data_IF_091606394019
#
_entry.id   IF_091606394019
#
_cell.length_a   1.000
_cell.length_b   1.000
_cell.length_c   1.000
_cell.angle_alpha   90.00
_cell.angle_beta   90.00
_cell.angle_gamma   90.00
#
_symmetry.space_group_name_H-M   'P 1'
#
loop_
_entity.id
_entity.type
_entity.pdbx_description
1 polymer ?
#
# COMPACT_ATOMS: atom_id res chain seq x y z
N UNK A 1 -7.64 -3.48 -29.84
CA UNK A 1 -7.54 -3.78 -28.65
C UNK A 1 -6.48 -2.98 -27.72
N UNK A 2 -5.95 -1.61 -28.42
CA UNK A 2 -4.49 -0.92 -27.80
C UNK A 2 -5.07 -0.04 -27.16
N UNK A 3 -6.68 0.46 -26.88
CA UNK A 3 -7.23 1.52 -26.46
C UNK A 3 -7.89 1.22 -25.02
N UNK A 4 -7.58 0.06 -24.43
CA UNK A 4 -7.85 -0.64 -22.86
C UNK A 4 -6.66 -0.48 -22.31
N UNK A 5 -5.63 -0.84 -22.84
CA UNK A 5 -4.60 -1.00 -21.69
C UNK A 5 -4.14 0.71 -21.72
N UNK A 6 -4.27 1.38 -22.53
CA UNK A 6 -3.63 2.97 -22.37
C UNK A 6 -4.91 3.43 -21.12
N UNK A 7 -6.20 3.36 -21.46
CA UNK A 7 -6.84 3.77 -20.00
C UNK A 7 -6.40 3.26 -19.02
N UNK A 8 -6.12 1.58 -19.04
CA UNK A 8 -5.87 1.36 -17.47
C UNK A 8 -4.22 1.87 -16.46
N UNK A 9 -3.31 1.65 -18.42
CA UNK A 9 -2.02 2.44 -17.75
C UNK A 9 -2.82 4.35 -17.33
N UNK A 10 -3.38 4.63 -17.77
CA UNK A 10 -3.70 6.54 -17.28
C UNK A 10 -4.13 6.32 -15.74
N UNK A 11 -4.96 5.01 -15.70
CA UNK A 11 -5.83 5.30 -14.08
C UNK A 11 -4.74 4.96 -13.45
N UNK A 12 -3.92 3.85 -13.80
CA UNK A 12 -2.37 3.13 -12.91
C UNK A 12 -1.54 4.40 -12.36
N UNK A 13 -0.98 4.99 -13.29
CA UNK A 13 -1.00 6.55 -12.76
C UNK A 13 -1.01 7.69 -12.64
N UNK A 14 -2.42 7.44 -12.29
CA UNK A 14 -3.01 8.66 -11.23
C UNK A 14 -3.21 8.23 -10.20
N UNK A 15 -3.81 6.83 -9.89
CA UNK A 15 -3.72 6.09 -8.85
C UNK A 15 -2.37 6.14 -7.95
N UNK A 16 -1.39 6.21 -8.59
CA UNK A 16 0.26 6.07 -8.00
C UNK A 16 0.26 7.73 -7.78
N UNK A 17 -0.52 8.95 -7.94
CA UNK A 17 0.08 10.22 -7.89
C UNK A 17 -1.12 10.11 -6.58
N UNK A 18 -2.30 9.96 -6.48
CA UNK A 18 -2.97 10.11 -5.75
C UNK A 18 -2.65 9.32 -4.13
N UNK A 19 -2.23 8.21 -4.35
CA UNK A 19 -1.24 7.41 -3.05
C UNK A 19 0.31 7.96 -2.77
N UNK A 20 0.69 8.65 -3.42
CA UNK A 20 2.17 9.44 -2.84
C UNK A 20 1.32 10.77 -2.20
N UNK A 21 0.43 11.69 -2.78
CA UNK A 21 -0.17 12.59 -1.81
C UNK A 21 -0.53 12.37 -1.15
N UNK A 22 -1.61 11.22 -0.74
CA UNK A 22 -2.16 10.53 0.94
C UNK A 22 -0.67 10.30 1.51
N UNK A 23 0.16 9.59 1.24
CA UNK A 23 1.31 9.51 2.15
C UNK A 23 1.95 10.92 2.57
N UNK A 24 2.05 11.68 1.96
CA UNK A 24 2.06 13.06 2.28
C UNK A 24 1.80 13.95 2.86
N UNK A 25 0.05 13.98 3.04
CA UNK A 25 -0.72 14.05 3.91
C UNK A 25 -0.93 13.06 5.23
N UNK A 26 -0.72 11.94 5.16
CA UNK A 26 -0.47 11.36 6.64
C UNK A 26 0.29 11.53 7.21
N UNK A 27 1.64 11.75 6.84
CA UNK A 27 2.93 12.60 7.25
C UNK A 27 2.89 13.97 7.95
N UNK A 28 1.95 14.45 7.39
CA UNK A 28 1.76 15.75 8.01
C UNK A 28 1.11 15.85 8.86
N UNK A 29 -0.12 15.02 9.16
CA UNK A 29 -1.65 14.90 10.20
C UNK A 29 -0.38 13.68 10.94
N UNK A 30 0.36 12.41 11.00
CA UNK A 30 1.30 12.21 11.84
C UNK A 30 2.29 12.67 12.64
N UNK A 31 2.94 13.14 11.61
CA UNK A 31 4.47 13.41 12.00
C UNK A 31 5.50 12.86 11.14
N UNK A 32 6.62 12.80 11.15
CA UNK A 32 8.00 12.75 10.55
C UNK A 32 7.75 11.19 10.83
N UNK A 33 7.78 9.54 10.00
CA UNK A 33 8.04 9.11 10.02
C UNK A 33 9.55 8.21 10.84
N UNK A 34 9.38 7.33 12.04
CA UNK A 34 10.36 7.39 13.50
C UNK A 34 11.64 6.20 12.52
N UNK A 35 11.35 5.85 10.97
CA UNK A 35 12.14 5.45 10.29
C UNK A 35 12.03 5.49 9.09
N UNK A 36 12.87 5.09 8.28
CA UNK A 36 12.39 5.14 6.43
C UNK A 36 11.84 4.17 6.03
N UNK A 37 10.52 4.32 5.30
CA UNK A 37 9.41 3.04 4.71
C UNK A 37 9.48 3.38 3.04
N UNK A 38 8.88 2.47 2.48
CA UNK A 38 8.21 2.49 1.45
C UNK A 38 6.62 1.93 1.73
N UNK A 39 6.03 2.84 0.89
CA UNK A 39 4.55 2.59 0.39
C UNK A 39 4.45 1.55 -0.89
N UNK A 40 4.01 0.59 -0.75
CA UNK A 40 4.38 -0.39 -1.75
C UNK A 40 2.99 -0.52 -2.47
N UNK A 41 2.58 -0.63 -3.45
CA UNK A 41 1.22 -1.33 -4.20
C UNK A 41 1.61 -2.40 -5.21
N UNK A 42 0.85 -3.53 -4.78
CA UNK A 42 1.13 -4.90 -5.43
C UNK A 42 -0.41 -5.30 -6.44
N UNK A 43 -1.07 -6.41 -6.94
CA UNK A 43 -1.77 -6.67 -7.29
C UNK A 43 -1.99 -5.75 -8.98
N UNK A 44 -3.30 -5.52 -9.57
CA UNK A 44 -3.34 -4.71 -10.62
C UNK A 44 -2.80 -3.54 -10.37
N UNK A 45 -3.18 -2.75 -9.74
CA UNK A 45 -2.14 -2.03 -9.35
C UNK A 45 -0.87 -2.09 -9.51
N UNK A 46 0.16 -2.58 -8.70
CA UNK A 46 1.41 -2.90 -9.41
C UNK A 46 1.45 -3.42 -10.55
N UNK A 47 0.82 -4.25 -11.38
CA UNK A 47 1.27 -4.50 -12.58
C UNK A 47 0.27 -3.07 -13.61
N UNK A 48 0.36 -2.04 -13.34
CA UNK A 48 -0.79 -0.81 -14.41
C UNK A 48 -1.65 -1.61 -14.93
N UNK A 49 -2.58 -2.47 -14.39
CA UNK A 49 -3.76 -2.96 -15.42
C UNK A 49 -4.61 -2.68 -14.32
N UNK A 50 -5.14 -1.30 -13.41
CA UNK A 50 -6.16 -0.86 -12.59
C UNK A 50 -7.10 -0.61 -13.98
N UNK A 51 -8.62 -1.30 -13.10
CA UNK A 51 -9.93 -0.91 -13.72
C UNK A 51 -10.82 -0.29 -12.63
N UNK A 52 -12.00 0.38 -13.04
CA UNK A 52 -12.78 1.08 -12.51
C UNK A 52 -13.25 0.68 -10.97
N UNK A 53 -13.62 -0.74 -11.53
CA UNK A 53 -13.77 -1.47 -9.52
C UNK A 53 -12.77 -2.53 -8.95
N UNK A 54 -11.51 -1.98 -9.33
CA UNK A 54 -10.36 -2.49 -8.45
C UNK A 54 -10.47 -1.95 -6.76
N UNK A 55 -9.59 -3.17 -6.42
CA UNK A 55 -9.47 -2.77 -4.66
C UNK A 55 -8.12 -2.24 -4.42
N UNK A 56 -8.05 -2.11 -3.49
CA UNK A 56 -6.53 -1.20 -2.90
C UNK A 56 -5.77 -2.93 -3.02
N UNK A 57 -4.30 -3.06 -3.11
CA UNK A 57 -3.56 -4.15 -2.54
C UNK A 57 -2.09 -2.84 -2.08
N UNK A 58 -1.83 -3.36 -1.37
CA UNK A 58 -0.83 -2.61 -0.58
C UNK A 58 -0.29 -2.78 0.47
N UNK A 59 0.85 -2.74 0.59
CA UNK A 59 2.50 -3.23 2.39
C UNK A 59 2.95 -1.84 2.40
N UNK A 60 3.37 -1.87 3.54
CA UNK A 60 4.36 -0.79 4.07
C UNK A 60 6.22 -1.97 3.78
N UNK A 61 7.05 -1.33 3.24
CA UNK A 61 8.28 -2.04 3.61
C UNK A 61 8.96 -0.71 4.65
N UNK A 62 9.40 -1.45 5.56
CA UNK A 62 9.94 -0.37 6.92
C UNK A 62 11.10 -1.02 6.82
N UNK A 63 12.44 0.24 7.19
CA UNK A 63 13.61 -0.07 7.79
C UNK A 63 14.07 -1.06 8.76
N UNK A 64 14.85 -1.53 8.38
CA UNK A 64 15.28 -2.78 9.48
C UNK A 64 15.79 -2.34 10.68
N UNK A 65 16.03 -0.82 10.94
CA UNK A 65 16.21 -0.15 12.10
C UNK A 65 14.50 0.23 12.79
N UNK A 66 13.57 -0.67 12.13
CA UNK A 66 12.39 -0.57 12.96
C UNK A 66 12.16 -1.57 14.31
N UNK A 67 11.50 -0.70 15.72
CA UNK A 67 11.72 -1.40 16.68
C UNK A 67 10.05 -1.01 17.15
N UNK A 68 9.53 -2.43 16.94
CA UNK A 68 8.20 -3.17 17.63
C UNK A 68 7.53 -1.82 19.09
N UNK A 69 8.41 -1.82 20.20
CA UNK A 69 8.29 -1.26 20.88
C UNK A 69 7.79 0.40 20.90
N UNK A 70 8.66 1.29 20.16
CA UNK A 70 8.31 2.34 19.95
C UNK A 70 7.94 2.66 18.14
N UNK A 71 8.17 2.15 17.35
CA UNK A 71 7.60 2.28 16.19
C UNK A 71 6.38 1.75 15.87
N UNK A 72 5.50 0.55 15.91
CA UNK A 72 4.66 -0.17 15.76
C UNK A 72 3.15 0.80 15.31
N UNK A 73 3.18 1.37 16.82
CA UNK A 73 1.77 1.93 16.69
C UNK A 73 1.80 3.36 15.19
N UNK A 74 3.19 3.61 15.01
CA UNK A 74 3.13 5.05 14.32
C UNK A 74 2.70 4.37 12.89
N UNK A 75 3.44 2.93 12.35
CA UNK A 75 3.16 2.66 11.43
C UNK A 75 1.40 1.92 11.07
N UNK A 76 0.81 1.56 12.18
CA UNK A 76 -0.31 0.91 12.40
C UNK A 76 -1.28 1.76 11.51
N UNK A 77 -1.12 3.40 12.92
CA UNK A 77 -1.84 4.69 11.99
C UNK A 77 -1.38 5.08 10.18
N UNK A 78 -0.72 5.06 10.41
CA UNK A 78 -0.23 5.33 9.07
C UNK A 78 -0.91 4.43 7.97
N UNK A 79 -0.82 3.16 7.90
CA UNK A 79 -1.77 2.26 7.44
C UNK A 79 -2.92 2.09 7.19
N UNK A 80 -3.74 2.44 8.22
CA UNK A 80 -4.79 2.63 8.91
C UNK A 80 -5.47 3.84 8.49
N UNK A 81 -4.65 4.54 7.98
CA UNK A 81 -4.70 6.32 7.49
C UNK A 81 -5.05 6.18 6.31
N UNK A 82 -3.89 5.37 5.50
CA UNK A 82 -3.58 5.39 4.11
C UNK A 82 -4.91 4.44 3.24
N UNK A 83 -4.87 3.32 4.11
CA UNK A 83 -6.06 2.55 4.02
C UNK A 83 -7.82 3.40 3.36
N UNK A 84 -7.99 3.74 4.55
CA UNK A 84 -9.44 4.61 4.63
C UNK A 84 -9.13 5.88 3.67
N UNK A 85 -8.32 6.77 3.38
CA UNK A 85 -8.07 7.70 2.53
C UNK A 85 -8.11 6.92 1.12
N UNK A 86 -7.74 5.82 0.89
CA UNK A 86 -7.54 5.05 -0.95
C UNK A 86 -9.06 4.90 -0.91
N UNK A 87 -9.98 4.32 -0.13
CA UNK A 87 -11.10 3.80 -0.07
C UNK A 87 -12.48 5.16 0.14
N UNK A 88 -11.89 6.49 0.48
CA UNK A 88 -12.67 7.31 0.28
C UNK A 88 -12.41 8.15 -1.30
N UNK A 89 -11.19 8.00 -1.92
CA UNK A 89 -10.79 8.19 -3.24
C UNK A 89 -11.16 7.22 -4.38
N UNK A 90 -11.90 6.39 -3.40
CA UNK A 90 -12.91 5.26 -4.30
C UNK A 90 -11.95 4.19 -5.14
N UNK A 91 -11.01 3.88 -4.30
CA UNK A 91 -10.08 2.24 -4.08
C UNK A 91 -10.60 1.81 -3.16
N UNK A 92 -11.55 0.59 -3.17
CA UNK A 92 -12.45 -0.10 -2.13
C UNK A 92 -11.14 -0.99 -1.37
N UNK A 93 -11.37 -1.37 -0.64
CA UNK A 93 -10.65 -2.10 0.39
C UNK A 93 -10.61 -3.48 0.15
N UNK A 94 -9.68 -4.10 -0.07
CA UNK A 94 -9.14 -5.44 -0.74
C UNK A 94 -10.21 -6.52 0.25
N UNK A 95 -10.94 -7.82 -0.31
CA UNK A 95 -11.66 -8.39 0.55
C UNK A 95 -10.24 -9.29 1.09
N UNK A 96 -9.16 -9.88 0.36
CA UNK A 96 -8.52 -10.63 0.72
C UNK A 96 -7.31 -10.05 2.38
N UNK A 97 -8.06 -8.51 2.33
CA UNK A 97 -7.04 -7.85 3.53
C UNK A 97 -5.90 -7.44 3.25
N UNK A 98 -5.73 -7.28 2.30
CA UNK A 98 -3.99 -6.91 1.90
C UNK A 98 -3.90 -5.63 1.85
N UNK A 99 -3.73 -4.95 2.55
CA UNK A 99 -3.84 -3.82 3.45
C UNK A 99 -2.69 -3.57 4.05
N UNK A 100 -1.62 -2.00 4.11
CA UNK A 100 -0.50 -1.82 5.54
C UNK A 100 -1.86 -1.46 6.59
N UNK A 101 -3.20 -1.31 6.42
CA UNK A 101 -4.14 -1.49 7.97
C UNK A 101 -3.64 -2.88 8.86
N UNK A 102 -3.22 -3.90 7.44
CA UNK A 102 -3.16 -5.46 7.85
C UNK A 102 -1.93 -4.94 9.03
N UNK A 103 -1.51 -5.95 9.82
CA UNK A 103 -0.25 -5.78 11.03
C UNK A 103 0.49 -7.14 9.48
N UNK A 104 0.15 -8.07 9.10
CA UNK A 104 0.57 -9.12 8.17
C UNK A 104 1.53 -8.22 6.85
N UNK A 105 0.88 -6.89 6.26
CA UNK A 105 1.24 -6.75 5.64
C UNK A 105 2.33 -5.00 5.94
N UNK A 106 2.89 -5.18 7.03
CA UNK A 106 3.60 -4.17 7.30
C UNK A 106 5.19 -5.03 7.58
N UNK A 107 6.17 -4.78 6.80
CA UNK A 107 7.08 -5.71 7.00
C UNK A 107 8.69 -5.10 6.69
N UNK A 108 9.49 -5.29 7.26
CA UNK A 108 10.13 -4.60 7.42
C UNK A 108 11.66 -5.39 5.88
N UNK A 109 12.60 -4.80 5.25
CA UNK A 109 13.15 -4.96 4.18
C UNK A 109 13.85 -6.62 4.25
N UNK A 110 14.32 -6.66 5.32
CA UNK A 110 14.64 -8.46 5.44
C UNK A 110 13.82 -9.13 5.65
N UNK A 111 12.55 -8.92 6.11
CA UNK A 111 10.95 -9.64 6.28
C UNK A 111 10.87 -9.84 5.08
N UNK A 112 10.77 -9.16 4.59
CA UNK A 112 9.93 -8.92 2.75
C UNK A 112 11.06 -9.80 2.09
N UNK A 113 12.18 -9.61 1.93
CA UNK A 113 13.06 -9.93 1.14
C UNK A 113 13.43 -11.42 1.16
N UNK A 114 13.06 -12.44 2.59
CA UNK A 114 13.17 -13.62 2.74
C UNK A 114 11.80 -14.26 2.45
N UNK A 115 10.38 -13.52 1.95
CA UNK A 115 9.42 -13.87 2.00
C UNK A 115 8.73 -13.45 0.91
N UNK A 116 9.33 -13.13 0.07
CA UNK A 116 8.22 -12.10 -0.94
C UNK A 116 7.00 -13.13 -1.33
N UNK A 117 6.47 -14.61 -1.12
CA UNK A 117 5.15 -14.88 -1.26
C UNK A 117 4.03 -14.42 -0.29
N UNK A 118 5.21 -13.58 0.79
CA UNK A 118 3.92 -13.03 1.65
C UNK A 118 3.27 -11.85 0.90
N UNK A 119 3.41 -11.56 -0.33
CA UNK A 119 2.44 -10.42 -1.11
C UNK A 119 1.83 -11.08 -1.79
N UNK A 120 2.20 -12.31 -2.55
CA UNK A 120 1.71 -13.21 -3.60
C UNK A 120 0.33 -13.95 -2.75
N UNK A 121 0.57 -14.36 -1.34
CA UNK A 121 -0.16 -15.35 -0.51
C UNK A 121 -1.93 -14.42 0.29
N UNK A 122 -1.78 -13.70 -0.45
CA UNK A 122 -2.84 -12.18 -0.11
C UNK A 122 -3.79 -11.99 -0.86
N UNK A 123 -3.40 -12.52 -1.77
CA UNK A 123 -4.16 -12.66 -3.41
C UNK A 123 -5.02 -13.89 -3.09
N UNK A 124 -5.24 -14.65 -2.46
CA UNK A 124 -5.52 -16.41 -1.84
C UNK A 124 -7.29 -16.02 -2.27
N UNK A 125 -7.43 -16.71 -3.28
CA UNK A 125 -8.95 -17.78 -3.14
C UNK A 125 -10.08 -17.51 -2.81
#
# INVERSE_FOLDING_TARGET
MRRLKEVSALLSVTADSIAQRLCQLAEQRLGPPPVPYAFVVVGSHGRKELGFVSDQDNALVISDDFRADSHSDYFAQLGNVLCEELNQTGQMYCPGEMMASNPRCRLTYFAMARDTTRLDYCTGA
#
